data_IF_743831676473
#
_entry.id   IF_743831676473
#
_cell.length_a   1.000
_cell.length_b   1.000
_cell.length_c   1.000
_cell.angle_alpha   90.00
_cell.angle_beta   90.00
_cell.angle_gamma   90.00
#
_symmetry.space_group_name_H-M   'P 1'
#
loop_
_entity.id
_entity.type
_entity.pdbx_description
1 polymer ?
#
# COMPACT_ATOMS: atom_id res chain seq x y z
N UNK A 1 -5.70 21.69 4.83
CA UNK A 1 -4.62 20.75 5.30
C UNK A 1 -4.19 19.93 3.70
N UNK A 2 -3.26 19.52 3.30
CA UNK A 2 -2.55 18.69 2.35
C UNK A 2 -1.68 17.49 3.16
N UNK A 3 -2.07 16.55 3.19
CA UNK A 3 -1.22 15.67 4.14
C UNK A 3 0.19 14.79 3.04
N UNK A 4 1.35 14.88 4.29
CA UNK A 4 1.86 13.37 3.03
C UNK A 4 2.38 12.72 4.03
N UNK A 5 2.26 11.44 3.81
CA UNK A 5 2.08 10.28 4.51
C UNK A 5 3.11 9.75 4.03
N UNK A 6 4.22 10.01 5.17
CA UNK A 6 5.72 8.76 4.92
C UNK A 6 5.64 7.55 5.55
N UNK A 7 6.02 6.50 5.09
CA UNK A 7 5.57 5.47 5.76
C UNK A 7 6.62 5.02 6.68
N UNK A 8 7.45 5.67 6.94
CA UNK A 8 8.53 5.57 7.99
C UNK A 8 9.36 7.12 8.23
N UNK A 9 10.11 7.47 8.83
CA UNK A 9 10.84 8.60 9.23
C UNK A 9 12.19 8.20 10.08
N UNK A 10 13.47 9.45 10.19
CA UNK A 10 14.09 8.95 11.19
C UNK A 10 14.01 8.90 12.15
N UNK A 11 12.75 9.12 13.05
CA UNK A 11 12.38 9.16 14.37
C UNK A 11 11.44 7.78 14.59
N UNK A 12 10.47 7.42 13.79
CA UNK A 12 9.25 6.42 13.35
C UNK A 12 9.29 5.48 12.94
N UNK A 13 9.83 4.06 13.32
CA UNK A 13 9.67 2.92 13.19
C UNK A 13 7.96 2.27 13.90
N UNK A 14 7.28 2.36 13.53
CA UNK A 14 6.09 2.10 13.94
C UNK A 14 5.89 0.23 14.27
N UNK A 15 5.69 -0.23 15.53
CA UNK A 15 5.83 -1.68 15.86
C UNK A 15 4.52 -2.72 14.61
N UNK A 16 3.84 -2.39 14.01
CA UNK A 16 3.21 -3.04 12.61
C UNK A 16 4.58 -3.30 11.90
N UNK A 17 5.37 -2.39 11.63
CA UNK A 17 6.67 -2.57 10.94
C UNK A 17 7.59 -3.77 11.42
N UNK A 18 7.85 -3.85 12.56
CA UNK A 18 8.92 -4.68 13.67
C UNK A 18 8.35 -5.76 13.89
N UNK A 19 7.25 -5.98 13.98
CA UNK A 19 6.32 -7.24 13.91
C UNK A 19 6.27 -8.00 12.38
N UNK A 20 5.53 -6.83 11.77
CA UNK A 20 5.14 -7.80 10.06
C UNK A 20 6.23 -7.91 9.51
N UNK A 21 7.29 -7.70 9.36
CA UNK A 21 8.33 -8.53 8.96
C UNK A 21 8.17 -7.30 7.09
N UNK A 22 8.65 -8.03 6.08
CA UNK A 22 8.71 -7.06 4.77
C UNK A 22 6.83 -7.29 4.38
N UNK A 23 5.89 -8.41 4.41
CA UNK A 23 5.00 -7.91 4.23
C UNK A 23 4.02 -6.63 5.07
N UNK A 24 4.64 -6.43 5.81
CA UNK A 24 4.49 -4.98 6.79
C UNK A 24 5.04 -3.72 6.10
N UNK A 25 5.81 -3.97 5.29
CA UNK A 25 6.32 -2.94 4.50
C UNK A 25 5.93 -2.74 3.41
N UNK A 26 5.17 -4.07 2.58
CA UNK A 26 4.41 -3.78 1.20
C UNK A 26 3.28 -2.95 1.55
N UNK A 27 2.58 -3.48 2.31
CA UNK A 27 1.37 -3.18 3.09
C UNK A 27 0.89 -1.77 3.10
N UNK A 28 1.97 -0.93 3.94
CA UNK A 28 2.40 0.15 3.95
C UNK A 28 2.46 1.21 2.92
N UNK A 29 3.37 1.04 1.88
CA UNK A 29 3.78 1.28 1.01
C UNK A 29 2.69 1.59 0.27
N UNK A 30 1.96 0.47 -0.06
CA UNK A 30 0.50 0.64 -1.20
C UNK A 30 -0.21 1.42 -0.54
N UNK A 31 -0.62 1.75 0.90
CA UNK A 31 -1.48 2.27 1.90
C UNK A 31 -1.17 3.91 1.36
N UNK A 32 0.22 4.37 1.87
CA UNK A 32 0.79 5.82 1.53
C UNK A 32 0.36 6.01 0.55
N UNK A 33 0.73 5.48 -0.73
CA UNK A 33 0.81 5.68 -2.23
C UNK A 33 -0.12 5.84 -2.71
N UNK A 34 -1.22 5.29 -2.40
CA UNK A 34 -2.89 5.25 -3.06
C UNK A 34 -3.65 5.79 -2.41
N UNK A 35 -3.62 6.23 -1.13
CA UNK A 35 -4.54 7.19 0.26
C UNK A 35 -4.29 8.56 0.22
N UNK A 36 -2.68 9.06 -0.48
CA UNK A 36 -2.63 10.28 -0.31
C UNK A 36 -2.10 10.80 -1.41
N UNK A 37 -2.69 11.99 -2.04
CA UNK A 37 -1.74 12.53 -3.40
C UNK A 37 -0.10 12.83 -3.34
N UNK A 38 0.43 12.67 -1.90
CA UNK A 38 1.61 12.97 -1.11
C UNK A 38 2.02 12.16 -0.16
N UNK A 39 3.17 11.48 -0.71
CA UNK A 39 3.63 10.29 0.31
C UNK A 39 5.84 10.21 0.50
N UNK A 40 5.77 9.83 1.18
CA UNK A 40 7.08 9.69 1.46
C UNK A 40 8.25 8.27 1.67
N UNK A 41 9.09 7.96 1.78
CA UNK A 41 10.06 7.16 2.17
C UNK A 41 11.38 7.51 3.12
N UNK A 42 11.72 7.47 4.10
CA UNK A 42 12.99 7.33 4.81
C UNK A 42 14.11 6.29 4.12
N UNK A 43 14.96 5.96 3.60
CA UNK A 43 15.97 5.38 3.26
C UNK A 43 16.07 4.03 4.29
N UNK A 44 16.11 2.97 3.82
CA UNK A 44 16.44 1.85 4.60
C UNK A 44 15.03 1.49 4.59
N UNK A 45 14.10 1.88 4.28
CA UNK A 45 12.63 1.02 4.27
C UNK A 45 12.41 -0.01 2.73
N UNK A 46 12.99 0.42 1.63
CA UNK A 46 13.25 -0.54 1.05
C UNK A 46 13.74 -2.03 1.14
N UNK A 47 14.83 -1.56 2.18
CA UNK A 47 15.44 -3.11 3.02
C UNK A 47 14.37 -3.70 3.97
N UNK A 48 13.87 -3.23 4.27
CA UNK A 48 12.32 -3.49 5.09
C UNK A 48 13.45 -3.39 6.27
N UNK A 49 14.47 -2.52 7.09
CA UNK A 49 14.92 -2.15 8.07
C UNK A 49 14.10 -1.90 9.11
N UNK A 50 13.49 -3.36 9.98
CA UNK A 50 12.84 -2.78 11.41
C UNK A 50 12.93 -3.37 12.55
N UNK A 51 14.24 -3.23 13.06
CA UNK A 51 15.10 -3.34 14.20
C UNK A 51 14.64 -2.13 14.82
N UNK A 52 14.14 -2.36 16.31
CA UNK A 52 13.84 -0.86 17.43
C UNK A 52 15.28 -0.98 17.94
N UNK A 53 15.17 0.08 18.81
CA UNK A 53 16.40 0.37 19.64
C UNK A 53 15.85 -0.58 21.29
N UNK A 54 14.69 -0.38 21.45
CA UNK A 54 14.18 -1.58 22.48
C UNK A 54 13.06 -2.21 22.04
N UNK A 55 12.06 -2.66 22.90
CA UNK A 55 11.01 -3.22 23.06
C UNK A 55 9.78 -1.97 23.30
N UNK A 56 9.38 -1.76 22.68
CA UNK A 56 7.85 -0.53 22.82
C UNK A 56 8.64 0.76 22.36
N UNK A 57 9.64 0.97 21.86
CA UNK A 57 10.28 1.98 21.09
C UNK A 57 9.77 2.23 19.52
N UNK A 58 10.10 3.46 19.38
CA UNK A 58 9.66 3.96 17.32
C UNK A 58 11.16 4.03 17.18
N UNK A 59 12.64 4.14 17.74
CA UNK A 59 13.56 4.92 17.16
C UNK A 59 14.09 3.34 16.62
N UNK A 60 15.28 3.74 15.92
CA UNK A 60 16.03 2.38 14.83
C UNK A 60 17.08 1.83 15.61
N UNK A 61 17.34 1.13 16.28
CA UNK A 61 18.70 0.51 16.55
C UNK A 61 19.30 0.83 15.48
N UNK A 62 21.04 1.31 16.53
CA UNK A 62 21.92 2.10 15.37
C UNK A 62 21.67 3.07 14.30
N UNK A 63 20.79 3.91 14.78
CA UNK A 63 20.04 5.12 13.83
C UNK A 63 21.56 5.86 13.52
N UNK A 64 21.19 6.27 11.99
CA UNK A 64 21.45 6.86 10.92
C UNK A 64 21.83 8.28 11.43
N UNK A 65 21.05 9.03 12.25
CA UNK A 65 21.29 10.11 12.99
C UNK A 65 22.30 10.33 13.99
N UNK A 66 22.86 9.00 14.31
CA UNK A 66 24.16 9.55 14.90
C UNK A 66 25.47 8.37 14.38
N UNK A 67 24.69 7.77 13.37
CA UNK A 67 26.21 7.34 12.80
C UNK A 67 25.97 7.16 11.42
N UNK A 68 26.68 6.73 10.42
CA UNK A 68 27.07 6.41 9.29
C UNK A 68 26.20 5.25 8.85
N UNK A 69 25.51 5.20 7.85
CA UNK A 69 24.74 3.71 7.76
C UNK A 69 24.88 3.63 6.42
N UNK A 70 26.28 2.94 5.91
CA UNK A 70 26.16 2.65 4.37
C UNK A 70 25.32 1.33 4.29
N UNK A 71 24.76 1.45 2.79
CA UNK A 71 23.96 0.63 2.72
C UNK A 71 24.20 0.01 0.72
N UNK A 72 24.19 -1.87 1.15
CA UNK A 72 24.50 -2.00 -0.31
C UNK A 72 23.08 -2.95 -1.11
N UNK A 73 23.14 -1.39 -1.76
CA UNK A 73 21.49 -1.05 -2.38
C UNK A 73 21.94 -2.40 -3.45
N UNK A 74 23.11 -2.61 -4.31
CA UNK A 74 23.09 -3.44 -5.72
C UNK A 74 22.90 -4.73 -5.12
N UNK A 75 23.44 -5.33 -4.25
CA UNK A 75 23.10 -6.74 -3.77
C UNK A 75 22.28 -7.24 -2.85
N UNK A 76 21.28 -6.53 -2.58
CA UNK A 76 20.18 -6.06 -1.74
C UNK A 76 18.97 -6.40 -3.11
N UNK A 77 19.18 -5.86 -4.29
CA UNK A 77 18.16 -6.04 -5.26
C UNK A 77 18.73 -7.27 -6.18
N UNK A 78 19.75 -7.54 -6.20
CA UNK A 78 20.30 -8.68 -7.04
C UNK A 78 19.93 -10.14 -6.36
N UNK A 79 19.65 -9.81 -4.71
CA UNK A 79 19.23 -10.83 -3.84
C UNK A 79 17.73 -10.77 -3.70
N UNK A 80 17.64 -9.84 -4.22
CA UNK A 80 15.51 -10.36 -3.93
C UNK A 80 14.99 -9.48 -2.99
N UNK A 81 15.93 -8.84 -1.98
CA UNK A 81 15.94 -8.65 -0.35
C UNK A 81 15.38 -7.37 -0.29
N UNK A 82 15.10 -6.24 -1.63
CA UNK A 82 14.32 -5.03 -1.39
C UNK A 82 12.98 -5.02 -2.04
N UNK A 83 12.49 -4.10 -1.85
CA UNK A 83 11.27 -3.87 -2.30
C UNK A 83 10.80 -2.51 -3.14
N UNK A 84 12.07 -2.12 -3.30
CA UNK A 84 12.32 -1.22 -4.39
C UNK A 84 11.72 -1.70 -6.17
N UNK A 85 11.46 -2.11 -6.35
CA UNK A 85 10.32 -2.69 -7.60
C UNK A 85 9.07 -2.49 -7.21
N UNK A 86 8.13 -2.85 -6.08
CA UNK A 86 6.96 -2.23 -5.59
C UNK A 86 6.67 -0.64 -5.60
N UNK A 87 7.75 -0.24 -4.82
CA UNK A 87 7.41 1.08 -4.85
C UNK A 87 7.90 2.39 -6.18
N UNK A 88 8.88 1.40 -6.76
CA UNK A 88 9.05 1.86 -7.95
C UNK A 88 7.72 1.91 -8.89
N UNK A 89 6.77 0.45 -8.67
CA UNK A 89 5.46 0.02 -9.63
C UNK A 89 4.53 0.98 -8.95
N UNK A 90 4.28 0.91 -7.55
CA UNK A 90 3.00 2.29 -7.45
C UNK A 90 3.47 3.63 -7.72
N UNK A 91 4.57 4.20 -7.63
CA UNK A 91 4.89 5.76 -8.42
C UNK A 91 4.79 5.50 -9.84
N UNK A 92 4.68 4.53 -10.58
CA UNK A 92 4.59 4.18 -12.18
C UNK A 92 2.92 4.25 -11.97
N UNK A 93 2.00 3.56 -11.40
CA UNK A 93 0.88 3.40 -11.42
C UNK A 93 0.23 5.14 -10.80
N UNK A 94 0.89 5.73 -10.02
CA UNK A 94 0.75 6.74 -9.50
C UNK A 94 1.05 8.13 -10.73
N UNK A 95 1.83 7.91 -11.71
CA UNK A 95 1.80 8.81 -12.64
C UNK A 95 0.92 8.51 -13.66
N UNK A 96 0.34 7.48 -13.94
CA UNK A 96 -1.01 6.82 -15.12
C UNK A 96 -2.22 7.40 -14.43
N UNK A 97 -2.32 7.25 -12.92
CA UNK A 97 -3.63 7.25 -12.51
C UNK A 97 -4.16 8.73 -12.24
N UNK A 98 -4.75 9.80 -12.76
CA UNK A 98 -4.97 10.88 -12.16
C UNK A 98 -6.13 10.87 -10.89
N UNK A 99 -6.70 10.10 -10.93
CA UNK A 99 -7.41 9.46 -9.50
C UNK A 99 -6.62 9.51 -8.07
N UNK A 100 -5.10 9.00 -8.52
CA UNK A 100 -4.28 8.37 -7.16
C UNK A 100 -3.09 10.25 -7.02
N UNK A 101 -3.55 11.17 -7.48
CA UNK A 101 -2.99 12.54 -7.78
C UNK A 101 -3.91 13.47 -6.93
N UNK A 102 -5.13 13.22 -6.42
CA UNK A 102 -6.11 13.69 -5.89
C UNK A 102 -6.16 13.11 -4.47
N UNK A 103 -7.01 14.15 -3.43
CA UNK A 103 -7.39 13.96 -2.05
C UNK A 103 -8.46 13.76 -1.32
N UNK A 104 -9.59 14.38 -2.32
CA UNK A 104 -10.95 14.60 -2.06
C UNK A 104 -11.86 13.20 -2.26
N UNK A 105 -11.52 12.95 -3.59
CA UNK A 105 -12.40 11.79 -3.90
C UNK A 105 -12.28 10.57 -3.52
N UNK A 106 -12.43 9.83 -2.24
CA UNK A 106 -11.80 8.65 -1.77
C UNK A 106 -13.21 8.38 -1.19
N UNK A 107 -13.31 6.88 -1.28
CA UNK A 107 -14.45 6.03 -0.67
C UNK A 107 -14.19 4.50 -0.46
N UNK A 108 -14.63 4.71 0.92
CA UNK A 108 -14.56 2.96 1.71
C UNK A 108 -15.55 2.09 1.30
N UNK A 109 -15.51 1.08 0.77
CA UNK A 109 -16.11 0.16 0.45
C UNK A 109 -16.61 -1.05 1.17
N UNK A 110 -17.12 -2.25 1.67
CA UNK A 110 -17.44 -2.76 2.56
C UNK A 110 -16.89 -4.12 2.09
N UNK A 111 -15.85 -4.97 3.26
CA UNK A 111 -15.13 -6.12 3.15
C UNK A 111 -15.81 -6.70 4.46
N UNK A 112 -16.12 -7.99 3.86
CA UNK A 112 -16.48 -9.32 5.23
C UNK A 112 -15.59 -9.66 6.22
N UNK A 113 -14.20 -9.06 6.15
CA UNK A 113 -13.10 -9.70 6.76
C UNK A 113 -12.77 -8.25 8.04
N UNK A 114 -12.72 -8.21 8.93
CA UNK A 114 -12.02 -6.69 9.33
C UNK A 114 -10.35 -6.37 8.85
N UNK A 115 -9.83 -7.49 8.89
CA UNK A 115 -8.59 -7.41 8.31
C UNK A 115 -8.10 -6.75 6.65
N UNK A 116 -9.08 -6.29 6.05
CA UNK A 116 -9.32 -6.84 4.95
C UNK A 116 -9.83 -5.15 4.20
N UNK A 117 -9.40 -4.54 3.46
CA UNK A 117 -9.59 -3.25 3.46
C UNK A 117 -9.71 -2.71 1.95
N UNK A 118 -11.06 -2.07 1.54
CA UNK A 118 -11.06 -1.62 0.18
C UNK A 118 -11.69 -0.62 -0.20
N UNK A 119 -10.89 0.48 -0.85
CA UNK A 119 -11.44 1.55 -1.00
C UNK A 119 -11.06 2.29 -2.72
N UNK A 120 -11.81 3.36 -2.74
CA UNK A 120 -12.23 3.48 -4.41
C UNK A 120 -11.57 5.00 -4.22
N UNK A 121 -11.02 5.69 -5.48
CA UNK A 121 -10.78 6.96 -6.04
C UNK A 121 -10.55 7.61 -7.43
N UNK A 122 -11.41 8.43 -7.83
CA UNK A 122 -11.72 8.51 -9.03
C UNK A 122 -11.06 10.49 -9.34
N UNK A 123 -11.01 10.31 -10.43
CA UNK A 123 -10.78 11.40 -11.35
C UNK A 123 -10.97 11.59 -12.44
N UNK A 124 -12.03 12.36 -13.18
CA UNK A 124 -12.88 12.30 -14.25
C UNK A 124 -13.18 10.55 -14.65
N UNK A 125 -12.64 10.30 -15.64
CA UNK A 125 -13.09 8.63 -16.32
C UNK A 125 -12.02 7.55 -15.38
N UNK A 126 -10.83 8.01 -14.88
CA UNK A 126 -10.01 7.30 -14.51
C UNK A 126 -10.56 6.81 -12.87
N UNK A 127 -10.95 5.85 -12.84
CA UNK A 127 -10.81 5.35 -11.15
C UNK A 127 -10.01 3.96 -11.03
N UNK A 128 -9.82 4.07 -9.73
CA UNK A 128 -8.83 2.80 -9.36
C UNK A 128 -9.29 2.78 -7.86
N UNK A 129 -9.63 0.97 -7.78
CA UNK A 129 -9.63 0.47 -6.91
C UNK A 129 -8.64 -0.06 -6.28
N UNK A 130 -8.46 -0.44 -4.67
CA UNK A 130 -7.80 -0.89 -4.05
C UNK A 130 -8.23 -1.58 -2.83
N UNK A 131 -7.34 -2.36 -2.95
CA UNK A 131 -8.33 -3.96 -1.61
C UNK A 131 -6.83 -4.20 -0.80
N UNK A 132 -6.59 -4.05 0.14
CA UNK A 132 -5.32 -4.46 0.44
C UNK A 132 -5.65 -5.30 2.13
N UNK A 133 -5.26 -6.34 2.38
CA UNK A 133 -4.72 -7.26 3.74
C UNK A 133 -3.72 -6.83 4.43
N UNK A 134 -4.60 -6.51 5.77
CA UNK A 134 -3.84 -5.15 6.57
C UNK A 134 -3.30 -6.74 7.53
N UNK A 135 -3.10 -7.54 7.48
CA UNK A 135 -2.42 -8.68 8.11
C UNK A 135 -1.54 -9.06 7.72
N UNK A 136 -0.20 -9.11 8.48
CA UNK A 136 1.02 -9.18 7.35
C UNK A 136 1.53 -10.78 7.95
N UNK A 137 0.92 -11.39 8.41
CA UNK A 137 1.15 -12.93 8.59
C UNK A 137 0.07 -14.19 7.93
N UNK A 138 -0.81 -13.32 7.78
CA UNK A 138 -1.84 -14.50 7.19
C UNK A 138 -2.66 -14.33 5.99
N UNK A 139 -2.32 -15.20 4.97
CA UNK A 139 -3.51 -15.25 4.25
C UNK A 139 -5.30 -14.51 4.48
N UNK A 140 -5.82 -13.77 3.53
CA UNK A 140 -7.04 -13.30 3.95
C UNK A 140 -7.69 -13.52 2.76
N UNK A 141 -8.61 -13.68 3.18
CA UNK A 141 -9.69 -14.41 1.98
C UNK A 141 -11.02 -13.67 2.52
N UNK A 142 -11.93 -12.63 1.21
CA UNK A 142 -12.92 -11.69 1.70
C UNK A 142 -14.33 -11.76 0.60
N UNK A 143 -15.49 -11.62 0.78
CA UNK A 143 -16.01 -10.25 -0.08
C UNK A 143 -16.00 -9.36 -0.28
N UNK A 144 -15.68 -8.63 -0.87
CA UNK A 144 -15.70 -6.99 -1.44
C UNK A 144 -17.04 -6.32 -2.00
N UNK A 145 -17.66 -6.00 -1.04
CA UNK A 145 -18.98 -5.21 -1.84
C UNK A 145 -18.91 -3.83 -2.23
N UNK A 146 -18.70 -3.82 -3.70
CA UNK A 146 -18.64 -2.26 -4.16
C UNK A 146 -20.11 -1.38 -3.81
N UNK A 147 -19.58 -0.28 -3.53
CA UNK A 147 -21.15 0.47 -3.60
C UNK A 147 -20.79 1.40 -5.31
N UNK A 148 -21.49 0.48 -6.27
CA UNK A 148 -21.54 0.83 -7.21
C UNK A 148 -21.82 2.44 -8.19
N UNK A 149 -22.95 2.97 -7.08
CA UNK A 149 -22.98 4.74 -7.92
C UNK A 149 -22.11 4.86 -7.51
N UNK A 150 -21.05 5.12 -6.35
CA UNK A 150 -20.15 5.79 -6.20
C UNK A 150 -18.99 5.45 -7.38
N UNK A 151 -18.89 4.46 -7.91
CA UNK A 151 -17.91 3.96 -9.55
C UNK A 151 -18.70 4.64 -10.11
N UNK A 152 -19.67 5.13 -10.60
CA UNK A 152 -20.39 5.31 -11.71
C UNK A 152 -20.42 5.06 -12.56
N UNK A 153 -21.67 3.65 -12.20
CA UNK A 153 -22.26 2.31 -12.49
C UNK A 153 -23.08 1.91 -11.75
N UNK A 154 -24.42 1.28 -12.58
CA UNK A 154 -25.38 0.54 -12.17
C UNK A 154 -25.25 -0.54 -11.22
N UNK A 155 -26.53 -1.01 -10.28
CA UNK A 155 -25.52 -1.91 -9.19
C UNK A 155 -25.91 -3.33 -9.95
N UNK A 156 -26.11 -3.64 -11.23
CA UNK A 156 -26.33 -4.86 -11.88
C UNK A 156 -24.81 -5.00 -13.20
N UNK A 157 -24.76 -3.87 -13.20
CA UNK A 157 -23.02 -3.98 -14.16
C UNK A 157 -22.01 -4.61 -13.49
N UNK A 158 -21.30 -5.28 -14.78
CA UNK A 158 -20.04 -5.92 -14.60
C UNK A 158 -19.09 -5.11 -15.02
N UNK A 159 -17.34 -4.58 -14.56
CA UNK A 159 -16.67 -4.20 -15.23
C UNK A 159 -15.35 -4.67 -15.39
N UNK A 160 -14.78 -5.22 -16.37
CA UNK A 160 -13.33 -5.40 -16.69
C UNK A 160 -12.53 -4.65 -15.38
N UNK A 161 -11.44 -5.35 -14.58
CA UNK A 161 -10.70 -4.57 -13.95
C UNK A 161 -9.23 -5.12 -14.29
N UNK A 162 -8.55 -3.91 -14.69
CA UNK A 162 -6.42 -4.14 -14.37
C UNK A 162 -6.02 -4.37 -12.60
N UNK A 163 -5.30 -5.52 -12.28
CA UNK A 163 -4.71 -5.42 -11.18
C UNK A 163 -3.21 -4.57 -12.11
N UNK A 164 -3.09 -3.54 -11.55
CA UNK A 164 -1.84 -2.71 -11.87
C UNK A 164 -0.25 -3.67 -11.39
N UNK A 165 -0.72 -4.37 -10.40
CA UNK A 165 0.69 -5.25 -9.75
C UNK A 165 0.87 -6.32 -10.41
N UNK A 166 0.22 -6.93 -10.77
CA UNK A 166 0.70 -8.50 -11.51
C UNK A 166 -0.30 -8.49 -13.11
N UNK A 167 -0.58 -7.55 -13.43
CA UNK A 167 -1.32 -7.00 -14.98
C UNK A 167 -2.25 -8.14 -14.87
N UNK A 168 -3.42 -8.94 -14.00
CA UNK A 168 -4.17 -9.72 -14.28
C UNK A 168 -5.50 -8.96 -14.07
N UNK A 169 -6.17 -9.52 -15.03
CA UNK A 169 -7.71 -8.96 -15.36
C UNK A 169 -8.74 -10.01 -14.98
N UNK A 170 -9.47 -9.49 -14.25
CA UNK A 170 -10.86 -9.65 -13.52
C UNK A 170 -12.24 -9.06 -14.04
N UNK A 171 -13.24 -9.39 -13.81
CA UNK A 171 -14.57 -8.90 -14.41
C UNK A 171 -15.24 -9.03 -12.68
N UNK A 172 -15.44 -7.48 -12.39
CA UNK A 172 -15.90 -7.00 -10.87
C UNK A 172 -17.21 -6.64 -10.98
N UNK A 173 -18.29 -7.16 -10.28
CA UNK A 173 -19.54 -6.28 -10.68
C UNK A 173 -19.95 -5.93 -8.67
N UNK A 174 -20.82 -6.15 -8.61
CA UNK A 174 -21.08 -5.63 -6.52
C UNK A 174 -20.45 -6.44 -5.74
N UNK A 175 -20.08 -7.68 -5.53
CA UNK A 175 -20.14 -8.23 -4.77
C UNK A 175 -18.47 -9.21 -5.71
N UNK A 176 -17.40 -9.31 -4.73
CA UNK A 176 -16.38 -9.59 -5.91
C UNK A 176 -15.42 -10.69 -4.32
N UNK A 177 -14.93 -11.67 -4.75
CA UNK A 177 -14.03 -12.79 -3.75
C UNK A 177 -12.71 -11.90 -4.36
N UNK A 178 -12.20 -12.29 -3.12
CA UNK A 178 -10.48 -11.72 -3.05
C UNK A 178 -9.93 -12.97 -2.04
N UNK A 179 -8.66 -13.05 -2.67
CA UNK A 179 -7.63 -13.61 -2.09
C UNK A 179 -6.00 -13.21 -1.41
N UNK A 180 -5.62 -12.63 -0.69
CA UNK A 180 -4.68 -11.77 -0.83
C UNK A 180 -3.77 -12.88 0.66
N UNK A 181 -2.31 -13.36 -0.21
CA UNK A 181 -1.31 -13.80 0.31
C UNK A 181 -0.53 -13.48 0.81
#
# INVERSE_FOLDING_TARGET
>A
MRPNFFVNTPDILHAYLQHGGRPAFEVRAVLAATLSPTWGVYSGYELCENVPLREGSEEYLDSEKYQLRPRDWEAAEREGRSIAPLITRLNEVRRNSPALRQLRDLHFHHADKDAVIAYSKRSGSNTVLVVVNLDPHHTQEATVSLDMPRLGLDWHETVPVRDELTGVIYHWGRANYVRLT
#
